data_IF_412235537156
#
_entry.id   IF_412235537156
#
_cell.length_a   1.000
_cell.length_b   1.000
_cell.length_c   1.000
_cell.angle_alpha   90.00
_cell.angle_beta   90.00
_cell.angle_gamma   90.00
#
_symmetry.space_group_name_H-M   'P 1'
#
loop_
_entity.id
_entity.type
_entity.pdbx_description
1 polymer ?
#
# COMPACT_ATOMS: atom_id res chain seq x y z
N UNK A 1 19.93 -2.15 37.59
CA UNK A 1 18.08 -2.75 37.69
C UNK A 1 18.18 -3.57 38.81
N UNK A 2 17.89 -3.16 40.27
CA UNK A 2 17.84 -4.12 41.49
C UNK A 2 16.59 -3.53 42.55
N UNK A 3 16.17 -2.22 42.19
CA UNK A 3 15.04 -1.73 43.11
C UNK A 3 13.64 -2.43 42.84
N UNK A 4 13.17 -3.12 41.74
CA UNK A 4 11.93 -3.66 41.54
C UNK A 4 10.50 -2.58 40.74
N UNK A 5 10.66 -0.99 40.94
CA UNK A 5 9.91 0.02 40.85
C UNK A 5 9.88 0.04 38.98
N UNK A 6 8.53 -0.36 38.51
CA UNK A 6 8.55 0.06 37.39
C UNK A 6 8.55 1.29 36.61
N UNK A 7 8.96 2.13 35.89
CA UNK A 7 8.98 3.52 35.72
C UNK A 7 7.18 3.73 35.04
N UNK A 8 6.63 4.55 35.89
CA UNK A 8 5.45 5.08 35.40
C UNK A 8 5.46 5.72 34.41
N UNK A 9 4.70 5.33 32.95
CA UNK A 9 4.52 5.86 31.96
C UNK A 9 3.23 6.53 31.91
N UNK A 10 3.69 8.36 31.26
CA UNK A 10 2.59 9.46 31.26
C UNK A 10 2.30 9.56 29.90
N UNK A 11 2.16 8.29 29.10
CA UNK A 11 1.70 8.84 27.45
C UNK A 11 0.34 9.92 26.95
N UNK A 12 1.06 10.89 26.62
CA UNK A 12 -0.04 12.24 25.97
C UNK A 12 -0.71 12.10 24.53
N UNK A 13 0.44 11.12 24.19
CA UNK A 13 0.03 11.01 22.60
C UNK A 13 1.16 10.99 21.80
N UNK A 14 1.07 10.77 20.33
CA UNK A 14 2.10 10.87 19.54
C UNK A 14 1.78 11.30 18.13
N UNK A 15 2.77 11.60 17.39
CA UNK A 15 2.43 11.88 15.94
C UNK A 15 3.47 11.25 14.95
N UNK A 16 2.86 10.21 13.77
CA UNK A 16 3.81 9.76 13.04
C UNK A 16 3.84 10.16 11.93
N UNK A 17 4.90 10.81 11.00
CA UNK A 17 4.40 11.21 9.77
C UNK A 17 4.95 10.03 8.30
N UNK A 18 3.84 10.27 7.58
CA UNK A 18 4.08 9.21 6.48
C UNK A 18 4.15 8.09 6.76
N UNK A 19 3.38 7.21 7.78
CA UNK A 19 3.30 5.73 8.69
C UNK A 19 3.25 4.76 7.37
N UNK A 20 3.63 3.61 7.53
CA UNK A 20 2.56 2.69 7.17
C UNK A 20 2.16 2.04 8.13
N UNK A 21 0.67 2.25 7.85
CA UNK A 21 -0.31 1.70 8.63
C UNK A 21 -1.17 0.53 8.84
N UNK A 22 -1.12 0.36 7.48
CA UNK A 22 -2.17 -1.15 7.25
C UNK A 22 -1.50 -1.58 5.83
N UNK A 23 -0.71 -2.63 5.44
CA UNK A 23 -0.11 -2.92 4.03
C UNK A 23 -0.66 -3.07 2.94
N UNK A 24 -2.30 -3.65 3.09
CA UNK A 24 -3.09 -3.46 2.12
C UNK A 24 -3.25 -2.19 1.59
N UNK A 25 -4.00 -1.57 2.45
CA UNK A 25 -4.37 -0.33 2.09
C UNK A 25 -3.01 0.80 1.33
N UNK A 26 -2.07 0.64 2.11
CA UNK A 26 -0.82 1.67 2.00
C UNK A 26 -0.23 1.21 0.46
N UNK A 27 -0.45 -0.28 0.01
CA UNK A 27 0.88 -0.56 -1.08
C UNK A 27 -0.81 -0.55 -1.89
N UNK A 28 -1.61 -0.66 -1.93
CA UNK A 28 -2.82 -0.51 -3.33
C UNK A 28 -3.05 0.87 -3.51
N UNK A 29 -2.65 1.81 -2.21
CA UNK A 29 -2.76 2.99 -2.40
C UNK A 29 -1.83 3.75 -3.53
N UNK A 30 -0.59 3.23 -3.47
CA UNK A 30 0.36 3.81 -4.40
C UNK A 30 0.00 3.36 -6.25
N UNK A 31 -0.57 2.78 -6.51
CA UNK A 31 -0.90 2.38 -7.80
C UNK A 31 -1.95 3.91 -8.31
N UNK A 32 -3.02 3.77 -7.71
CA UNK A 32 -3.83 5.32 -7.49
C UNK A 32 -3.03 6.38 -7.38
N UNK A 33 -2.12 6.46 -6.23
CA UNK A 33 -0.65 8.05 -6.50
C UNK A 33 -0.72 7.86 -8.17
N UNK A 34 0.77 6.76 -8.59
CA UNK A 34 1.04 6.68 -9.66
C UNK A 34 0.18 7.79 -11.26
N UNK A 35 -1.21 6.57 -11.09
CA UNK A 35 -1.91 7.47 -12.02
C UNK A 35 -2.65 8.87 -11.59
N UNK A 36 -2.19 9.18 -10.47
CA UNK A 36 -3.15 10.74 -10.36
C UNK A 36 -1.96 11.74 -10.79
N UNK A 37 -0.30 11.04 -10.38
CA UNK A 37 0.45 12.30 -11.08
C UNK A 37 1.41 12.05 -11.90
N UNK A 38 0.84 11.53 -12.82
CA UNK A 38 1.02 11.05 -14.23
C UNK A 38 1.80 10.38 -14.22
N UNK A 39 2.44 9.58 -13.13
CA UNK A 39 3.60 8.29 -13.71
C UNK A 39 3.73 7.35 -14.34
N UNK A 40 2.23 6.90 -14.60
CA UNK A 40 1.13 5.86 -15.38
C UNK A 40 0.78 6.40 -16.23
N UNK A 41 0.30 5.74 -17.02
CA UNK A 41 -0.34 6.08 -18.31
C UNK A 41 -2.32 5.92 -17.83
N UNK A 42 -2.93 6.19 -18.56
CA UNK A 42 -4.49 6.36 -18.01
C UNK A 42 -5.00 4.98 -18.80
N UNK A 43 -3.94 4.25 -20.03
CA UNK A 43 -4.44 3.06 -20.25
C UNK A 43 -4.25 1.98 -19.31
N UNK A 44 -2.15 2.28 -18.86
CA UNK A 44 -1.80 1.38 -17.67
C UNK A 44 -2.82 1.10 -16.67
N UNK A 45 -3.30 2.25 -15.96
CA UNK A 45 -4.13 2.23 -14.98
C UNK A 45 -5.38 2.12 -15.32
N UNK A 46 -6.19 1.82 -16.37
CA UNK A 46 -7.96 1.46 -16.85
C UNK A 46 -7.81 0.04 -17.09
N UNK A 47 -6.69 -0.68 -17.76
CA UNK A 47 -6.44 -1.70 -17.85
C UNK A 47 -6.22 -2.31 -16.49
N UNK A 48 -5.16 -2.59 -15.94
CA UNK A 48 -5.18 -2.68 -14.69
C UNK A 48 -5.67 -2.65 -13.54
N UNK A 49 -6.69 -1.99 -13.36
CA UNK A 49 -7.68 -1.46 -12.09
C UNK A 49 -9.30 -2.65 -12.63
N UNK A 50 -9.50 -2.44 -14.14
CA UNK A 50 -10.35 -3.56 -14.49
C UNK A 50 -10.15 -5.27 -14.53
N UNK A 51 -8.43 -5.24 -13.98
CA UNK A 51 -8.39 -6.89 -14.46
C UNK A 51 -8.03 -7.17 -12.69
N UNK A 52 -7.25 -5.85 -12.25
CA UNK A 52 -7.30 -6.59 -10.68
C UNK A 52 -8.07 -6.32 -9.58
N UNK A 53 -9.51 -5.46 -10.45
CA UNK A 53 -10.22 -5.19 -9.16
C UNK A 53 -10.21 -4.02 -8.25
N UNK A 54 -8.66 -3.37 -8.43
CA UNK A 54 -8.37 -2.62 -7.43
C UNK A 54 -7.55 -3.30 -6.29
N UNK A 55 -7.15 -4.56 -6.51
CA UNK A 55 -6.40 -5.15 -5.47
C UNK A 55 -5.23 -5.47 -6.74
N UNK A 56 -3.69 -4.43 -6.05
CA UNK A 56 -2.43 -4.55 -7.11
C UNK A 56 -1.28 -5.05 -6.17
N UNK A 57 -2.17 -5.65 -4.81
CA UNK A 57 -1.04 -6.73 -3.85
C UNK A 57 -1.68 -7.65 -3.36
N UNK A 58 -1.07 -8.78 -2.97
CA UNK A 58 -1.58 -9.96 -2.93
C UNK A 58 -2.96 -10.64 -3.67
N UNK A 59 -2.50 -10.69 -4.89
CA UNK A 59 -3.08 -10.86 -6.50
C UNK A 59 -3.29 -12.05 -6.33
N UNK A 60 -4.63 -12.68 -6.82
CA UNK A 60 -4.76 -13.93 -7.14
C UNK A 60 -3.66 -14.26 -8.45
N UNK A 61 -3.24 -15.55 -7.78
CA UNK A 61 -1.66 -16.12 -8.90
C UNK A 61 -2.58 -16.73 -10.06
N UNK A 62 -3.41 -17.15 -10.16
CA UNK A 62 -4.32 -17.82 -11.15
C UNK A 62 -5.13 -16.42 -12.04
N UNK A 63 -5.27 -15.04 -11.38
CA UNK A 63 -5.73 -14.26 -12.72
C UNK A 63 -4.15 -13.63 -13.38
N UNK A 64 -3.68 -14.46 -14.25
CA UNK A 64 -2.81 -13.96 -15.56
C UNK A 64 -2.86 -12.77 -15.97
N UNK A 65 -4.50 -12.43 -16.26
CA UNK A 65 -4.57 -11.02 -16.55
C UNK A 65 -3.98 -9.45 -16.08
N UNK A 66 -4.57 -9.83 -14.50
CA UNK A 66 -3.69 -8.88 -13.54
C UNK A 66 -2.12 -9.21 -13.34
N UNK A 67 -1.96 -10.37 -13.23
CA UNK A 67 -0.12 -10.40 -13.45
C UNK A 67 0.18 -9.44 -14.30
N UNK A 68 -0.24 -10.08 -15.62
CA UNK A 68 0.68 -9.24 -17.01
C UNK A 68 0.17 -7.87 -16.88
N UNK A 69 -1.03 -7.04 -16.84
CA UNK A 69 -1.47 -5.88 -16.36
C UNK A 69 -0.25 -4.58 -15.36
N UNK A 70 -0.24 -5.45 -14.22
CA UNK A 70 0.81 -5.37 -13.51
C UNK A 70 2.41 -4.92 -14.01
N UNK A 71 2.65 -6.16 -14.39
CA UNK A 71 4.16 -6.07 -15.05
C UNK A 71 4.42 -4.78 -15.81
N UNK A 72 3.49 -4.07 -16.52
CA UNK A 72 3.51 -3.06 -17.26
C UNK A 72 4.05 -1.55 -16.51
N UNK A 73 3.76 -1.80 -14.92
CA UNK A 73 4.10 -0.81 -14.29
C UNK A 73 5.79 -0.99 -13.81
N UNK A 74 6.29 -2.24 -14.06
CA UNK A 74 8.05 -2.01 -13.58
C UNK A 74 8.06 -1.38 -14.70
#
# INVERSE_FOLDING_TARGET
NEDGKQPQLNIKGYLIISPLTDKFIDFNSRFEYAHRFALISDEIYKSTKETCGGKYIYIDPTNTQCSNDLQRFD
#
